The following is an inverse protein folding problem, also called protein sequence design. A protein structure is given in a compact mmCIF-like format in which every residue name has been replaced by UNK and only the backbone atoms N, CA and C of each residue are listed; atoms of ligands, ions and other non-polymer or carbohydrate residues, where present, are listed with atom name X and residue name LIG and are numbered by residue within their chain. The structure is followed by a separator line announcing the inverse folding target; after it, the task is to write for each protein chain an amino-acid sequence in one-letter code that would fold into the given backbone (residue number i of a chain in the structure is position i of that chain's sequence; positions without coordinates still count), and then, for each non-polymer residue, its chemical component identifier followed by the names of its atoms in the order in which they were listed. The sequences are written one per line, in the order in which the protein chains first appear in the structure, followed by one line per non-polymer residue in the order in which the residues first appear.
data_IF_729344261604
#
_entry.id   IF_729344261604
#
_cell.length_a   1.000
_cell.length_b   1.000
_cell.length_c   1.000
_cell.angle_alpha   90.00
_cell.angle_beta   90.00
_cell.angle_gamma   90.00
#
_symmetry.space_group_name_H-M   'P 1'
#
loop_
_entity.id
_entity.type
_entity.pdbx_description
1 polymer ?
#
# COMPACT_ATOMS: atom_id res chain seq x y z
N UNK A 1 -1.35 -16.89 16.49
CA UNK A 1 -1.60 -18.43 15.97
C UNK A 1 -2.55 -17.91 13.96
N UNK A 2 -2.09 -18.08 12.95
CA UNK A 2 -2.39 -17.95 11.83
C UNK A 2 -3.73 -18.60 10.90
N UNK A 3 -5.34 -18.31 10.67
CA UNK A 3 -6.00 -18.54 10.20
C UNK A 3 -6.19 -18.99 9.00
N UNK A 4 -6.01 -20.03 7.99
CA UNK A 4 -6.24 -20.37 6.79
C UNK A 4 -8.10 -20.61 6.41
N UNK A 5 -8.29 -19.55 6.05
CA UNK A 5 -9.42 -18.95 5.07
C UNK A 5 -9.85 -19.72 3.81
N UNK A 6 -10.90 -20.83 4.09
CA UNK A 6 -11.36 -21.46 2.44
C UNK A 6 -12.57 -20.94 2.14
N UNK A 7 -12.55 -20.33 0.59
CA UNK A 7 -14.06 -19.80 0.18
C UNK A 7 -14.55 -20.34 -1.07
N UNK A 8 -15.88 -20.91 -0.91
CA UNK A 8 -16.38 -22.04 -2.29
C UNK A 8 -17.16 -21.03 -2.85
N UNK A 9 -17.44 -21.18 -4.05
CA UNK A 9 -18.96 -20.82 -5.02
C UNK A 9 -19.12 -22.02 -5.44
N UNK A 10 -20.77 -22.10 -5.14
CA UNK A 10 -21.42 -23.01 -6.03
C UNK A 10 -22.43 -23.51 -5.10
N UNK A 11 -22.05 -23.69 -3.93
CA UNK A 11 -22.99 -24.31 -2.81
C UNK A 11 -24.59 -23.84 -2.61
N UNK A 12 -25.21 -24.36 -3.47
CA UNK A 12 -26.69 -24.15 -3.64
C UNK A 12 -27.29 -24.90 -2.10
N UNK A 13 -27.86 -23.90 -1.01
CA UNK A 13 -28.76 -23.88 -0.14
C UNK A 13 -28.27 -25.13 0.93
N UNK A 14 -27.99 -24.63 2.30
CA UNK A 14 -28.78 -25.12 3.46
C UNK A 14 -29.59 -25.76 3.60
N UNK A 15 -29.38 -27.32 3.64
CA UNK A 15 -30.30 -27.83 4.52
C UNK A 15 -30.05 -29.30 4.23
N UNK A 16 -30.24 -30.21 5.32
CA UNK A 16 -29.94 -31.67 5.41
C UNK A 16 -30.59 -32.10 4.25
N UNK A 17 -30.13 -32.87 3.15
CA UNK A 17 -31.25 -33.57 2.07
C UNK A 17 -30.91 -34.95 2.44
N UNK A 18 -31.78 -35.68 2.42
CA UNK A 18 -32.02 -37.30 2.79
C UNK A 18 -31.35 -37.09 1.07
N UNK A 19 -30.48 -38.25 0.85
CA UNK A 19 -30.71 -38.99 -1.02
C UNK A 19 -31.81 -39.32 -1.57
N UNK A 20 -32.54 -39.15 -2.05
CA UNK A 20 -33.16 -40.13 -2.90
C UNK A 20 -33.14 -39.61 -4.82
N UNK A 21 -32.34 -40.67 -5.01
CA UNK A 21 -31.92 -40.43 -6.19
C UNK A 21 -32.76 -41.04 -7.51
N UNK A 22 -33.00 -39.77 -8.26
CA UNK A 22 -33.81 -40.42 -9.53
C UNK A 22 -33.31 -38.84 -10.39
N UNK A 23 -32.54 -38.93 -11.50
CA UNK A 23 -32.78 -38.04 -12.91
C UNK A 23 -31.09 -38.44 -13.48
N UNK A 24 -30.69 -38.75 -14.91
CA UNK A 24 -29.42 -38.77 -15.12
C UNK A 24 -28.34 -37.51 -15.74
N UNK A 25 -29.07 -36.34 -15.05
CA UNK A 25 -28.08 -34.73 -15.28
C UNK A 25 -27.65 -34.08 -14.31
N UNK A 26 -27.37 -34.41 -13.24
CA UNK A 26 -26.61 -33.81 -11.88
C UNK A 26 -25.01 -33.28 -13.00
N UNK A 27 -25.66 -32.43 -13.31
CA UNK A 27 -24.15 -31.72 -13.16
C UNK A 27 -23.05 -31.40 -12.02
N UNK A 28 -22.41 -32.15 -11.21
CA UNK A 28 -22.01 -31.70 -9.82
C UNK A 28 -21.30 -30.47 -10.60
N UNK A 29 -21.81 -29.15 -9.64
CA UNK A 29 -21.38 -28.24 -9.82
C UNK A 29 -20.18 -27.97 -8.94
N UNK A 30 -18.84 -28.56 -9.69
CA UNK A 30 -17.82 -28.17 -8.96
C UNK A 30 -17.22 -26.99 -8.39
N UNK A 31 -17.29 -27.05 -7.03
CA UNK A 31 -16.52 -26.13 -5.88
C UNK A 31 -15.89 -25.32 -6.65
N UNK A 32 -15.60 -24.14 -7.02
CA UNK A 32 -14.72 -23.37 -7.71
C UNK A 32 -14.39 -22.84 -6.52
N UNK A 33 -13.06 -22.73 -6.28
CA UNK A 33 -11.90 -21.92 -5.44
C UNK A 33 -11.71 -20.75 -5.37
N UNK A 34 -12.10 -19.86 -5.15
CA UNK A 34 -11.69 -18.54 -5.39
C UNK A 34 -10.20 -17.76 -5.34
N UNK A 35 -10.11 -18.12 -3.76
CA UNK A 35 -8.80 -17.74 -3.17
C UNK A 35 -8.80 -18.47 -1.60
N UNK A 36 -7.21 -18.40 -1.41
CA UNK A 36 -7.23 -18.87 0.14
C UNK A 36 -6.43 -17.49 0.38
N UNK A 37 -6.64 -17.06 1.33
CA UNK A 37 -5.72 -16.30 1.99
C UNK A 37 -5.52 -16.08 3.78
N UNK A 38 -4.79 -16.26 4.05
CA UNK A 38 -4.04 -16.44 5.38
C UNK A 38 -4.01 -15.45 6.15
N UNK A 39 -4.73 -14.79 7.01
CA UNK A 39 -4.83 -13.56 7.80
C UNK A 39 -4.97 -13.25 9.50
N UNK A 40 -4.04 -12.86 10.05
CA UNK A 40 -3.98 -12.80 11.56
C UNK A 40 -3.01 -11.86 11.83
N UNK A 41 -3.12 -11.78 13.30
CA UNK A 41 -1.93 -10.69 14.44
C UNK A 41 -1.19 -11.58 15.30
N UNK A 42 -0.33 -11.39 15.72
CA UNK A 42 0.69 -11.36 16.78
C UNK A 42 0.28 -12.41 17.64
N UNK A 43 -0.91 -12.35 18.75
CA UNK A 43 -1.50 -13.21 19.29
C UNK A 43 -2.92 -14.28 18.91
N UNK A 44 -3.95 -14.17 19.65
CA UNK A 44 -5.00 -15.56 19.15
C UNK A 44 -5.96 -14.26 18.26
N UNK A 45 -6.55 -14.76 17.00
CA UNK A 45 -7.38 -14.56 16.38
C UNK A 45 -8.66 -15.36 16.04
N UNK A 46 -9.72 -15.48 15.78
CA UNK A 46 -10.80 -16.17 16.16
C UNK A 46 -12.00 -15.27 14.78
N UNK A 47 -11.73 -15.73 13.80
CA UNK A 47 -12.60 -15.09 12.50
C UNK A 47 -13.81 -16.05 13.33
N UNK A 48 -14.91 -15.31 13.11
CA UNK A 48 -16.36 -15.91 12.87
C UNK A 48 -17.34 -15.78 12.03
N UNK A 49 -17.31 -14.66 10.91
CA UNK A 49 -17.99 -14.18 10.22
C UNK A 49 -17.21 -13.78 8.75
N UNK A 50 -17.82 -14.57 7.57
CA UNK A 50 -17.45 -13.88 6.23
C UNK A 50 -18.78 -13.47 5.49
N UNK A 51 -18.50 -12.02 4.90
CA UNK A 51 -19.86 -11.56 4.31
C UNK A 51 -19.14 -10.97 3.16
N UNK A 52 -19.95 -11.34 2.16
CA UNK A 52 -19.91 -11.11 0.83
C UNK A 52 -20.45 -9.41 0.66
N UNK A 53 -19.53 -8.47 0.27
CA UNK A 53 -20.14 -7.07 -0.34
C UNK A 53 -20.64 -6.43 -1.66
N UNK A 54 -21.45 -6.13 -1.29
CA UNK A 54 -22.43 -5.44 -2.42
C UNK A 54 -21.12 -5.04 -4.07
N UNK A 55 -19.77 -4.70 -3.42
CA UNK A 55 -18.89 -4.40 -4.41
C UNK A 55 -18.42 -5.61 -4.58
N UNK A 56 -18.63 -6.75 -4.73
CA UNK A 56 -17.91 -7.96 -5.17
C UNK A 56 -17.32 -8.57 -4.63
N UNK A 57 -16.43 -7.77 -3.09
CA UNK A 57 -15.65 -8.07 -2.16
C UNK A 57 -16.39 -8.66 -0.91
N UNK A 58 -15.65 -8.86 0.41
CA UNK A 58 -15.65 -9.96 1.59
C UNK A 58 -15.81 -9.32 2.45
N UNK A 59 -16.00 -9.08 3.55
CA UNK A 59 -15.64 -7.86 5.08
C UNK A 59 -15.74 -9.87 5.82
N UNK A 60 -14.00 -9.64 6.45
CA UNK A 60 -13.89 -11.36 7.90
C UNK A 60 -14.52 -10.51 9.12
N UNK A 61 -15.29 -11.12 9.90
CA UNK A 61 -15.48 -10.85 11.06
C UNK A 61 -14.91 -11.54 11.90
N UNK A 62 -14.31 -10.95 13.57
CA UNK A 62 -14.42 -11.51 14.27
C UNK A 62 -13.18 -10.89 15.55
N UNK A 63 -12.99 -12.13 16.19
CA UNK A 63 -11.94 -11.30 17.61
C UNK A 63 -10.69 -11.34 17.48
N UNK A 64 -9.70 -10.34 17.85
CA UNK A 64 -8.44 -10.57 18.30
C UNK A 64 -7.77 -10.13 19.49
N UNK A 65 -6.91 -10.62 19.90
CA UNK A 65 -6.12 -10.26 20.88
C UNK A 65 -5.39 -9.69 21.16
N UNK A 66 -4.76 -9.54 19.34
CA UNK A 66 -3.47 -8.93 19.24
C UNK A 66 -3.66 -7.79 19.02
N UNK A 67 -2.13 -6.69 19.31
CA UNK A 67 -1.81 -5.41 18.94
C UNK A 67 -1.72 -5.15 17.54
N UNK A 68 -1.18 -3.77 17.20
CA UNK A 68 -0.68 -3.84 15.85
C UNK A 68 0.10 -5.05 15.45
N UNK A 69 0.30 -5.60 14.25
CA UNK A 69 1.33 -6.38 14.08
C UNK A 69 0.87 -7.49 13.21
N UNK A 70 1.44 -8.48 12.56
CA UNK A 70 0.88 -9.11 11.14
C UNK A 70 0.20 -8.19 10.64
N UNK A 71 -0.77 -8.82 9.72
CA UNK A 71 -1.94 -8.47 8.71
C UNK A 71 -2.87 -7.25 9.55
N UNK A 72 -3.03 -7.08 11.13
CA UNK A 72 -3.48 -6.08 12.01
C UNK A 72 -2.63 -4.39 11.65
N UNK A 73 -3.39 -3.45 11.07
CA UNK A 73 -2.80 -2.18 10.85
C UNK A 73 -3.59 -1.61 11.97
N UNK A 74 -4.25 -1.59 12.76
CA UNK A 74 -4.96 -0.91 13.77
C UNK A 74 -4.41 -1.45 15.63
N UNK A 75 -3.85 -0.76 16.43
CA UNK A 75 -4.07 -1.21 17.77
C UNK A 75 -5.37 -1.91 18.03
N UNK A 76 -5.48 -2.70 18.96
CA UNK A 76 -6.58 -3.52 19.88
C UNK A 76 -7.19 -2.21 21.09
N UNK A 77 -8.22 -1.86 21.07
CA UNK A 77 -8.71 -0.95 22.07
C UNK A 77 -9.53 -1.90 22.83
N UNK A 78 -8.17 -2.73 24.19
CA UNK A 78 -8.20 -2.97 25.06
C UNK A 78 -7.57 -4.70 24.72
N UNK A 79 -8.04 -5.49 25.76
CA UNK A 79 -7.72 -6.93 25.47
C UNK A 79 -7.99 -7.47 24.31
N UNK A 80 -9.13 -8.68 24.37
CA UNK A 80 -9.54 -9.05 23.24
C UNK A 80 -10.74 -8.42 22.59
N UNK A 81 -10.59 -7.77 21.50
CA UNK A 81 -11.63 -6.87 21.12
C UNK A 81 -11.30 -6.76 19.04
N UNK A 82 -12.70 -6.51 18.69
CA UNK A 82 -13.66 -6.99 17.29
C UNK A 82 -12.52 -7.01 15.84
N UNK A 83 -12.55 -7.51 15.29
CA UNK A 83 -11.45 -6.93 14.20
C UNK A 83 -12.12 -6.99 12.88
N UNK A 84 -12.35 -6.19 11.85
CA UNK A 84 -12.98 -6.79 10.61
C UNK A 84 -11.91 -6.29 9.57
N UNK A 85 -11.57 -7.02 8.31
CA UNK A 85 -11.03 -7.19 7.36
C UNK A 85 -11.43 -7.45 6.22
N UNK A 86 -11.58 -5.92 5.16
CA UNK A 86 -12.04 -6.31 3.70
C UNK A 86 -11.02 -6.66 2.98
N UNK A 87 -11.42 -7.88 2.39
CA UNK A 87 -11.07 -8.66 1.54
C UNK A 87 -11.73 -7.86 0.08
N UNK A 88 -10.84 -7.83 -1.05
CA UNK A 88 -11.26 -7.13 -2.20
C UNK A 88 -10.79 -8.68 -3.39
N UNK A 89 -12.14 -8.95 -4.26
CA UNK A 89 -11.90 -9.59 -5.44
C UNK A 89 -11.93 -8.97 -6.91
N UNK A 90 -11.65 -9.16 -7.90
CA UNK A 90 -11.92 -8.29 -8.83
C UNK A 90 -11.21 -9.18 -10.00
N UNK A 91 -10.90 -8.62 -11.54
CA UNK A 91 -10.82 -8.63 -12.61
C UNK A 91 -9.58 -7.38 -12.45
N UNK A 92 -8.17 -7.78 -12.06
CA UNK A 92 -7.29 -6.83 -11.65
C UNK A 92 -6.68 -6.98 -12.66
N UNK A 93 -5.64 -5.54 -13.33
CA UNK A 93 -4.73 -5.58 -13.91
C UNK A 93 -3.75 -4.79 -13.29
N UNK A 94 -2.60 -4.67 -13.63
CA UNK A 94 -1.54 -3.47 -13.08
C UNK A 94 -0.17 -4.16 -12.92
N UNK A 95 0.85 -2.84 -12.98
CA UNK A 95 2.60 -3.27 -13.54
C UNK A 95 3.36 -2.12 -12.19
N UNK A 96 3.75 -2.39 -11.35
CA UNK A 96 5.34 -1.90 -10.82
C UNK A 96 5.75 -1.60 -12.04
N UNK A 97 6.29 -0.59 -12.65
CA UNK A 97 7.70 0.01 -13.27
C UNK A 97 8.40 0.82 -13.46
N UNK A 98 8.63 1.31 -12.00
CA UNK A 98 9.85 2.62 -11.76
C UNK A 98 9.49 2.19 -10.23
N UNK A 99 11.00 2.50 -9.78
CA UNK A 99 11.31 2.44 -8.58
C UNK A 99 12.77 3.04 -8.56
N UNK A 100 12.96 4.07 -7.38
CA UNK A 100 14.22 4.62 -7.08
C UNK A 100 14.14 4.70 -5.92
N UNK A 101 14.99 5.82 -5.53
CA UNK A 101 15.09 6.19 -3.60
C UNK A 101 14.34 6.89 -3.40
N UNK A 102 13.37 7.55 -3.89
CA UNK A 102 12.02 8.15 -3.48
C UNK A 102 10.65 7.84 -3.75
N UNK A 103 10.72 7.09 -4.81
CA UNK A 103 9.54 6.68 -5.31
C UNK A 103 9.34 4.71 -6.13
N UNK A 104 8.47 4.65 -5.40
CA UNK A 104 7.55 3.73 -6.25
C UNK A 104 6.61 3.76 -7.15
N UNK A 105 6.34 3.47 -8.94
CA UNK A 105 6.05 3.96 -9.31
C UNK A 105 5.06 3.40 -10.37
N UNK A 106 3.74 2.95 -10.63
CA UNK A 106 2.76 2.00 -11.31
C UNK A 106 1.92 2.75 -11.60
N UNK A 107 0.62 1.45 -11.97
CA UNK A 107 -1.03 1.78 -12.28
C UNK A 107 -1.34 -0.09 -11.36
N UNK A 108 -2.72 0.03 -11.18
CA UNK A 108 -3.43 -0.66 -10.72
C UNK A 108 -4.67 -0.45 -11.46
N UNK A 109 -5.68 -1.41 -11.83
CA UNK A 109 -7.04 -1.11 -12.01
C UNK A 109 -7.74 -2.97 -12.09
N UNK A 110 -9.39 -2.35 -12.15
CA UNK A 110 -10.48 -3.41 -11.85
C UNK A 110 -11.32 -3.30 -13.16
N UNK A 111 -10.98 -4.26 -14.16
CA UNK A 111 -11.94 -4.13 -15.18
C UNK A 111 -13.21 -4.37 -14.45
N UNK A 112 -13.76 -4.75 -13.44
CA UNK A 112 -15.18 -5.04 -13.44
C UNK A 112 -15.82 -3.37 -12.87
N UNK A 113 -14.74 -2.20 -12.47
CA UNK A 113 -15.11 -1.30 -11.83
C UNK A 113 -13.97 -0.50 -12.36
N UNK A 114 -14.01 -0.04 -13.54
CA UNK A 114 -13.28 0.52 -14.64
C UNK A 114 -12.85 2.15 -13.98
N UNK A 115 -13.76 2.48 -13.17
CA UNK A 115 -13.53 4.09 -13.59
C UNK A 115 -13.05 4.60 -11.60
N UNK A 116 -13.02 2.98 -10.90
CA UNK A 116 -13.06 3.21 -9.12
C UNK A 116 -11.57 2.62 -8.99
N UNK A 117 -10.78 3.69 -8.33
CA UNK A 117 -9.50 3.76 -7.68
C UNK A 117 -9.46 2.51 -7.06
N UNK A 118 -8.18 1.94 -7.34
CA UNK A 118 -7.37 0.88 -6.39
C UNK A 118 -6.44 1.40 -5.46
N UNK A 119 -6.77 1.13 -4.29
CA UNK A 119 -5.29 0.87 -2.93
C UNK A 119 -4.00 0.10 -3.40
N UNK A 120 -3.21 0.41 -3.18
CA UNK A 120 -1.89 -0.79 -3.80
C UNK A 120 -1.03 -0.25 -2.07
N UNK A 121 -1.39 -1.89 -1.89
CA UNK A 121 -0.10 -2.21 -0.57
C UNK A 121 1.50 -2.22 -0.82
N UNK A 122 2.47 -2.11 -0.49
CA UNK A 122 3.61 -2.10 -0.57
C UNK A 122 4.44 -3.22 0.77
N UNK A 123 5.16 -3.91 0.57
CA UNK A 123 5.56 -5.00 1.64
C UNK A 123 7.35 -5.11 1.17
N UNK A 124 7.98 -5.52 2.21
CA UNK A 124 9.11 -6.66 1.82
C UNK A 124 8.64 -7.77 1.69
N UNK A 125 9.96 -7.98 0.32
CA UNK A 125 9.61 -9.47 -0.33
C UNK A 125 10.38 -10.51 0.82
N UNK A 126 9.61 -11.89 0.83
CA UNK A 126 10.01 -12.76 1.76
C UNK A 126 9.36 -12.66 3.35
N UNK A 127 9.64 -11.29 3.67
CA UNK A 127 9.38 -10.90 5.09
C UNK A 127 7.59 -10.60 5.16
N UNK A 128 7.18 -10.35 4.32
CA UNK A 128 5.86 -9.47 4.38
C UNK A 128 5.71 -8.47 5.32
N UNK A 129 6.66 -7.39 5.24
CA UNK A 129 6.05 -7.03 6.43
C UNK A 129 6.11 -5.76 5.86
N UNK A 130 4.66 -5.06 6.12
CA UNK A 130 3.79 -4.14 4.64
C UNK A 130 4.67 -2.70 5.34
N UNK A 131 4.89 -2.26 4.08
CA UNK A 131 5.85 -0.51 4.31
C UNK A 131 4.70 0.69 4.17
N UNK A 132 3.36 0.49 3.84
CA UNK A 132 2.77 1.21 2.88
C UNK A 132 1.87 1.10 1.89
N UNK A 133 0.78 1.92 1.97
CA UNK A 133 -0.21 2.01 1.00
C UNK A 133 -0.43 3.22 0.03
N UNK A 134 -0.76 3.34 -0.95
CA UNK A 134 -1.04 4.45 -1.75
C UNK A 134 -2.48 3.88 -2.59
N UNK A 135 -3.15 5.04 -3.06
CA UNK A 135 -4.65 5.12 -3.53
C UNK A 135 -3.76 5.15 -5.59
N UNK A 136 -4.51 4.36 -6.28
CA UNK A 136 -3.81 4.44 -7.42
C UNK A 136 -5.70 5.48 -8.40
N UNK A 137 -5.07 6.56 -8.28
CA UNK A 137 -5.56 7.77 -8.86
C UNK A 137 -5.37 8.60 -9.55
N UNK A 138 -3.75 8.69 -10.42
CA UNK A 138 -3.39 9.37 -10.46
C UNK A 138 -3.97 9.14 -12.75
N UNK A 139 -3.99 10.16 -12.76
CA UNK A 139 -4.54 10.50 -14.91
C UNK A 139 -3.18 10.33 -15.33
N UNK A 140 -3.27 9.44 -16.43
CA UNK A 140 -2.56 9.28 -17.44
C UNK A 140 -2.84 8.83 -18.59
N UNK A 141 -2.77 9.81 -19.69
CA UNK A 141 -2.78 9.61 -20.94
C UNK A 141 -3.38 8.20 -21.59
N UNK A 142 -1.88 7.25 -21.49
CA UNK A 142 -1.67 6.16 -22.21
C UNK A 142 -2.38 5.12 -21.59
N UNK A 143 -2.76 5.44 -19.94
CA UNK A 143 -4.01 4.16 -19.66
C UNK A 143 -5.11 4.63 -20.31
N UNK A 144 -5.50 5.93 -20.51
CA UNK A 144 -6.94 5.97 -21.69
C UNK A 144 -6.47 5.28 -22.74
N UNK A 145 -5.85 5.59 -23.66
CA UNK A 145 -5.63 4.94 -25.09
C UNK A 145 -5.76 3.38 -24.84
N UNK A 146 -4.94 2.52 -23.87
CA UNK A 146 -5.28 1.46 -23.30
C UNK A 146 -6.82 0.98 -22.95
N UNK A 147 -7.80 1.94 -23.45
CA UNK A 147 -8.93 1.47 -22.67
C UNK A 147 -9.30 1.36 -21.67
N UNK A 148 -8.57 2.02 -20.27
CA UNK A 148 -8.89 1.69 -18.99
C UNK A 148 -9.70 2.91 -18.37
N UNK A 149 -10.87 2.95 -18.60
CA UNK A 149 -12.06 3.62 -18.16
C UNK A 149 -11.38 5.19 -17.90
N UNK A 150 -11.37 5.78 -16.88
CA UNK A 150 -10.68 7.33 -16.99
C UNK A 150 -9.73 7.62 -16.72
N UNK A 151 -8.87 6.30 -16.97
CA UNK A 151 -7.68 6.47 -16.56
C UNK A 151 -6.53 7.05 -15.78
N UNK A 152 -7.23 7.09 -14.52
CA UNK A 152 -6.94 8.08 -12.93
C UNK A 152 -6.50 6.58 -12.61
N UNK A 153 -5.63 5.97 -12.98
CA UNK A 153 -5.35 4.43 -12.38
C UNK A 153 -3.76 4.15 -11.82
N UNK A 154 -2.82 5.51 -12.32
CA UNK A 154 -1.82 5.71 -11.54
C UNK A 154 -1.44 5.66 -10.05
N UNK A 155 -0.33 5.47 -9.47
CA UNK A 155 0.05 5.77 -8.03
C UNK A 155 2.07 6.07 -8.11
N UNK A 156 1.88 7.28 -7.29
CA UNK A 156 3.31 7.07 -6.47
C UNK A 156 3.71 7.19 -4.90
N UNK A 157 4.20 5.70 -4.76
CA UNK A 157 4.57 5.43 -3.26
C UNK A 157 5.75 5.87 -2.88
N UNK A 158 5.81 6.86 -1.41
CA UNK A 158 7.35 7.00 -1.26
C UNK A 158 7.41 6.13 -0.01
N UNK A 159 8.44 4.91 -0.38
CA UNK A 159 8.72 4.25 1.22
C UNK A 159 9.03 5.11 2.21
N UNK A 160 9.09 4.70 3.23
CA UNK A 160 9.22 5.38 4.56
C UNK A 160 10.68 4.87 4.89
N UNK A 161 11.46 6.31 5.77
CA UNK A 161 12.73 6.23 5.65
C UNK A 161 13.40 4.69 6.33
N UNK A 162 12.36 4.04 7.13
CA UNK A 162 13.31 2.66 7.48
C UNK A 162 13.55 1.54 6.30
N UNK A 163 13.43 1.80 5.44
CA UNK A 163 14.02 1.04 4.33
C UNK A 163 15.41 1.39 3.74
N UNK A 164 16.01 0.59 3.49
CA UNK A 164 17.31 0.62 3.09
C UNK A 164 17.49 -0.01 2.00
N UNK A 165 18.84 0.73 1.09
CA UNK A 165 19.22 0.47 -0.37
C UNK A 165 19.39 -0.86 -0.52
N UNK A 166 18.60 -1.38 -1.55
CA UNK A 166 19.07 -3.19 -2.05
C UNK A 166 17.77 -3.45 -1.53
N UNK A 167 16.51 -2.83 -0.38
CA UNK A 167 15.69 -3.59 -0.26
C UNK A 167 14.88 -4.47 -1.45
N UNK A 168 13.94 -5.41 -1.33
CA UNK A 168 13.63 -6.14 -2.26
C UNK A 168 11.79 -5.51 -2.29
N UNK A 169 10.96 -4.76 -3.12
CA UNK A 169 9.96 -4.31 -2.62
C UNK A 169 8.83 -5.05 -3.50
N UNK A 170 7.72 -5.60 -2.89
CA UNK A 170 6.52 -6.08 -3.83
C UNK A 170 4.92 -5.49 -3.63
N UNK A 171 4.53 -4.96 -4.43
CA UNK A 171 3.05 -4.49 -4.43
C UNK A 171 1.80 -5.33 -4.51
N UNK A 172 0.72 -5.42 -4.27
CA UNK A 172 -0.52 -6.02 -4.19
C UNK A 172 -1.85 -5.26 -3.99
N UNK A 173 -2.69 -5.14 -4.11
CA UNK A 173 -3.81 -4.47 -4.55
C UNK A 173 -4.47 -5.01 -3.01
N UNK A 174 -4.66 -3.78 -2.10
CA UNK A 174 -5.05 -4.36 -1.01
C UNK A 174 -5.79 -5.06 -0.81
N UNK A 175 -6.12 -5.56 0.63
CA UNK A 175 -7.00 -6.80 0.50
C UNK A 175 -7.42 -7.73 -0.15
N UNK A 176 -6.59 -7.76 -1.30
CA UNK A 176 -6.34 -8.87 -2.23
C UNK A 176 -5.26 -10.26 -1.99
N UNK A 177 -5.10 -11.17 -3.25
CA UNK A 177 -3.83 -11.83 -3.35
C UNK A 177 -3.30 -11.43 -4.94
N UNK A 178 -3.69 -10.61 -5.27
CA UNK A 178 -3.01 -10.07 -6.57
C UNK A 178 -1.98 -9.31 -6.59
N UNK A 179 -0.77 -10.05 -6.65
CA UNK A 179 0.58 -8.89 -6.93
C UNK A 179 0.52 -8.61 -8.10
N UNK A 180 1.11 -7.11 -8.09
CA UNK A 180 0.94 -6.24 -9.51
C UNK A 180 2.34 -6.87 -10.36
N UNK A 181 2.06 -7.13 -11.26
CA UNK A 181 3.18 -7.82 -12.54
C UNK A 181 4.52 -6.87 -12.35
N UNK A 182 4.93 -7.77 -12.56
CA UNK A 182 7.00 -6.91 -12.66
C UNK A 182 7.12 -7.20 -11.14
N UNK A 183 6.47 -7.85 -10.28
CA UNK A 183 6.07 -7.44 -9.08
C UNK A 183 7.41 -7.97 -7.81
N UNK A 184 8.71 -7.81 -8.02
CA UNK A 184 10.09 -7.20 -7.12
C UNK A 184 10.45 -6.42 -7.71
N UNK A 185 10.58 -5.27 -7.18
CA UNK A 185 11.62 -4.48 -7.82
C UNK A 185 12.86 -4.08 -6.32
N UNK A 186 13.95 -3.48 -6.42
CA UNK A 186 14.94 -3.36 -5.53
C UNK A 186 14.56 -1.89 -5.59
N UNK A 187 14.44 -1.28 -3.96
CA UNK A 187 14.90 0.06 -3.68
C UNK A 187 16.13 0.29 -4.30
N UNK A 188 16.14 1.31 -5.21
CA UNK A 188 17.41 1.41 -5.62
C UNK A 188 17.68 3.20 -4.95
N UNK A 189 18.41 2.73 -4.00
CA UNK A 189 19.35 4.54 -3.67
C UNK A 189 20.53 4.26 -4.03
N UNK A 190 20.78 4.13 -5.30
CA UNK A 190 22.15 5.16 -5.64
C UNK A 190 22.50 6.29 -5.03
N UNK A 191 23.77 6.33 -4.17
CA UNK A 191 24.44 7.79 -4.20
C UNK A 191 23.99 8.18 -5.58
N UNK A 192 23.22 9.44 -5.27
CA UNK A 192 23.20 10.27 -6.53
C UNK A 192 24.34 10.39 -7.35
N UNK A 193 23.67 10.27 -8.69
CA UNK A 193 24.97 9.95 -9.85
C UNK A 193 25.51 11.33 -9.22
N UNK A 194 26.96 11.96 -8.96
CA UNK A 194 27.55 13.58 -9.10
C UNK A 194 27.38 13.27 -10.59
N UNK A 195 26.27 13.21 -11.63
CA UNK A 195 26.38 14.21 -12.64
C UNK A 195 27.14 15.59 -12.22
N UNK A 196 28.30 16.04 -13.08
CA UNK A 196 29.37 16.72 -12.80
C UNK A 196 28.55 17.79 -12.82
N UNK A 197 27.60 18.41 -12.04
CA UNK A 197 26.97 19.45 -12.24
C UNK A 197 28.20 20.62 -12.18
N UNK A 198 28.24 21.27 -13.91
CA UNK A 198 29.19 22.64 -13.71
C UNK A 198 28.43 23.61 -13.28
N UNK A 199 27.92 23.75 -11.91
CA UNK A 199 27.33 24.85 -11.35
C UNK A 199 26.83 25.21 -9.41
N UNK A 200 28.03 25.67 -9.38
CA UNK A 200 28.55 26.72 -8.45
C UNK A 200 27.39 27.16 -7.48
N UNK A 201 26.38 26.68 -7.58
CA UNK A 201 24.81 27.96 -6.96
C UNK A 201 24.90 27.61 -5.56
N UNK A 202 24.96 28.96 -4.91
CA UNK A 202 25.10 28.66 -3.49
C UNK A 202 23.15 28.97 -3.08
N UNK A 203 22.85 27.72 -2.45
CA UNK A 203 21.11 27.97 -2.24
C UNK A 203 20.90 28.01 -0.63
N UNK A 204 19.88 28.66 -0.60
CA UNK A 204 19.52 28.67 0.71
C UNK A 204 18.00 28.37 1.41
N UNK A 205 18.03 27.62 1.57
CA UNK A 205 16.53 26.86 1.87
C UNK A 205 15.66 27.45 3.40
N UNK A 206 14.85 27.92 4.07
CA UNK A 206 14.47 27.96 4.77
C UNK A 206 13.37 26.76 5.60
N UNK A 207 13.31 25.73 6.52
CA UNK A 207 13.22 24.56 6.25
C UNK A 207 12.05 25.04 7.62
N UNK A 208 10.64 24.03 7.39
CA UNK A 208 9.87 24.39 8.37
C UNK A 208 9.06 25.47 8.75
N UNK A 209 8.18 25.94 7.56
CA UNK A 209 7.22 26.89 7.25
C UNK A 209 6.03 25.98 7.51
N UNK A 210 4.79 26.52 8.47
CA UNK A 210 5.13 27.84 9.36
C UNK A 210 5.99 26.94 10.80
N UNK A 211 7.28 27.84 11.12
CA UNK A 211 8.38 27.67 12.35
C UNK A 211 7.51 28.10 13.71
N UNK A 212 7.93 27.40 14.82
CA UNK A 212 7.38 28.18 16.13
C UNK A 212 8.40 28.42 16.94
N UNK A 213 9.26 27.37 16.73
CA UNK A 213 10.39 28.01 18.39
C UNK A 213 11.42 27.87 17.88
N UNK A 214 11.97 27.38 16.27
CA UNK A 214 13.27 27.04 15.95
C UNK A 214 13.23 27.38 14.46
N UNK A 215 14.60 27.92 14.31
CA UNK A 215 14.53 28.10 12.47
C UNK A 215 15.26 27.53 11.74
N UNK A 216 15.51 26.72 11.00
CA UNK A 216 16.24 25.91 10.54
C UNK A 216 16.59 26.12 9.12
N UNK A 217 18.03 26.73 9.07
CA UNK A 217 18.23 26.93 7.13
C UNK A 217 19.22 25.56 6.82
N UNK A 218 18.77 25.61 5.46
CA UNK A 218 19.74 24.62 4.55
C UNK A 218 20.37 25.22 3.77
N UNK A 219 21.51 25.24 3.73
CA UNK A 219 22.84 25.99 2.66
C UNK A 219 23.37 24.96 2.13
N UNK A 220 23.05 24.85 1.00
CA UNK A 220 24.11 24.15 -0.18
C UNK A 220 25.24 24.84 -1.46
N UNK A 221 26.19 24.65 -1.71
CA UNK A 221 27.35 25.13 -2.86
C UNK A 221 27.71 26.05 -2.10
N UNK A 222 28.56 25.69 -0.66
CA UNK A 222 29.40 27.01 -0.15
C UNK A 222 30.34 25.99 0.24
N UNK A 223 31.37 24.94 -0.71
CA UNK A 223 32.05 24.38 0.02
C UNK A 223 33.28 25.10 0.00
N UNK A 224 34.18 25.05 1.46
CA UNK A 224 35.74 25.33 1.20
C UNK A 224 35.05 27.60 1.48
N UNK A 225 34.29 28.13 1.67
CA UNK A 225 33.85 29.15 1.83
C UNK A 225 33.53 29.29 3.04
N UNK A 226 34.18 30.76 3.68
CA UNK A 226 33.33 31.06 4.74
C UNK A 226 32.07 31.93 4.50
N UNK A 227 31.05 30.95 5.63
CA UNK A 227 29.24 32.17 5.41
C UNK A 227 29.36 32.49 6.59
N UNK A 228 28.81 33.84 6.59
CA UNK A 228 28.27 34.86 7.56
C UNK A 228 26.50 35.10 7.46
N UNK A 229 26.08 34.03 8.31
CA UNK A 229 24.67 34.35 8.36
C UNK A 229 24.00 35.30 9.84
N UNK A 230 23.41 36.47 8.93
CA UNK A 230 22.48 37.21 9.36
C UNK A 230 20.89 37.08 9.57
N UNK A 231 20.41 37.07 10.54
CA UNK A 231 18.44 36.90 10.86
C UNK A 231 18.11 38.33 11.41
N UNK A 232 17.39 38.94 10.75
CA UNK A 232 16.90 40.10 11.26
C UNK A 232 15.39 39.80 11.78
N UNK A 233 15.06 40.58 12.20
CA UNK A 233 13.23 40.61 12.68
C UNK A 233 12.52 41.30 11.48
N UNK A 234 11.33 41.79 11.64
CA UNK A 234 10.61 42.23 10.82
C UNK A 234 10.65 43.54 10.51
N UNK A 235 10.78 44.33 11.69
CA UNK A 235 11.75 45.73 12.11
C UNK A 235 12.98 45.82 11.01
N UNK A 236 13.98 44.89 11.26
CA UNK A 236 15.51 44.92 10.55
C UNK A 236 16.38 45.01 11.59
N UNK A 237 16.05 44.68 12.91
CA UNK A 237 16.86 44.43 14.45
C UNK A 237 17.54 43.26 13.85
N UNK A 238 18.88 42.93 14.14
CA UNK A 238 19.57 41.53 13.87
C UNK A 238 19.13 40.91 15.08
N UNK A 239 18.68 39.59 15.15
CA UNK A 239 18.59 38.20 15.73
C UNK A 239 19.69 37.60 15.96
N UNK A 240 20.15 37.95 17.34
CA UNK A 240 21.22 37.62 17.92
C UNK A 240 20.83 35.54 18.39
N UNK A 241 21.90 35.05 17.64
CA UNK A 241 21.78 33.68 17.88
C UNK A 241 21.94 33.33 19.70
N UNK A 242 21.58 32.58 20.78
CA UNK A 242 21.93 32.24 21.61
C UNK A 242 22.39 31.75 22.34
#
# INVERSE_FOLDING_TARGET
MKTLLHYFTGLRNNHLAVLLLVGPNLFAQHATKLFDKTIGGTASDDPTSIVKTADGGYLVGGTSSSGMGGDKTTAARGGRDYWVVPLVSGSFDGFVYGADCSTFRGWAWDRKKPNTPLTVEFYRDRSGTVLGSTIANIYRQDRKDAGKGNASHAYNFSPPGSVTSGALIRARVLGSTYELKRGVKAYQCAPARLSAETGSQLQVMVLGNPVFDQVEVEIRGAERQPLRLQMTDASGRLVAPA
#
